data_IF_101007899846
#
_entry.id   IF_101007899846
#
_cell.length_a   1.000
_cell.length_b   1.000
_cell.length_c   1.000
_cell.angle_alpha   90.00
_cell.angle_beta   90.00
_cell.angle_gamma   90.00
#
_symmetry.space_group_name_H-M   'P 1'
#
loop_
_entity.id
_entity.type
_entity.pdbx_description
1 polymer ?
#
# COMPACT_ATOMS: atom_id res chain seq x y z
N UNK A 1 -9.59 -8.13 48.36
CA UNK A 1 -9.98 -7.41 47.87
C UNK A 1 -9.10 -6.53 47.05
N UNK A 2 -8.51 -6.80 45.83
CA UNK A 2 -7.56 -6.81 45.27
C UNK A 2 -8.15 -5.90 43.64
N UNK A 3 -7.94 -4.41 43.51
CA UNK A 3 -8.22 -3.63 42.72
C UNK A 3 -7.66 -4.25 41.06
N UNK A 4 -8.04 -5.16 40.03
CA UNK A 4 -7.47 -5.19 39.16
C UNK A 4 -7.54 -4.01 38.22
N UNK A 5 -6.23 -3.26 38.26
CA UNK A 5 -5.65 -2.48 37.33
C UNK A 5 -5.80 -3.06 35.71
N UNK A 6 -7.13 -2.24 34.86
CA UNK A 6 -7.55 -2.39 33.74
C UNK A 6 -6.39 -1.87 32.75
N UNK A 7 -5.55 -2.31 32.42
CA UNK A 7 -4.39 -1.71 31.46
C UNK A 7 -5.19 -1.80 30.20
N UNK A 8 -5.91 -0.32 29.69
CA UNK A 8 -6.32 -0.40 28.64
C UNK A 8 -5.26 -0.47 27.62
N UNK A 9 -5.41 -1.28 26.84
CA UNK A 9 -3.99 -1.39 25.78
C UNK A 9 -4.60 -0.16 24.54
N UNK A 10 -4.04 1.30 24.55
CA UNK A 10 -4.66 1.75 23.06
C UNK A 10 -4.06 0.56 21.90
N UNK A 11 -5.34 0.37 21.33
CA UNK A 11 -4.91 -0.57 20.14
C UNK A 11 -5.32 0.36 18.68
N UNK A 12 -4.55 1.39 18.64
CA UNK A 12 -4.52 2.22 17.46
C UNK A 12 -3.28 1.53 16.86
N UNK A 13 -3.95 0.66 16.05
CA UNK A 13 -2.92 0.36 14.53
C UNK A 13 -3.65 1.26 13.45
N UNK A 14 -2.22 1.71 13.10
CA UNK A 14 -1.92 2.95 12.54
C UNK A 14 -2.24 2.50 11.46
N UNK A 15 -2.39 3.68 9.80
CA UNK A 15 -2.34 2.52 8.86
C UNK A 15 -0.01 2.21 8.77
N UNK A 16 -0.14 0.98 7.97
CA UNK A 16 1.04 0.35 7.45
C UNK A 16 1.62 1.25 6.00
N UNK A 17 2.56 1.35 5.96
CA UNK A 17 3.11 2.18 5.11
C UNK A 17 4.31 1.42 4.52
N UNK A 18 4.21 0.91 3.30
CA UNK A 18 5.34 -0.18 2.34
C UNK A 18 5.64 1.31 1.10
N UNK A 19 7.15 1.72 1.05
CA UNK A 19 8.11 2.22 0.19
C UNK A 19 8.14 1.03 -0.94
N UNK A 20 8.20 1.11 -1.97
CA UNK A 20 8.69 -0.02 -2.91
C UNK A 20 9.63 1.19 -3.53
N UNK A 21 10.75 0.96 -3.97
CA UNK A 21 12.09 1.88 -4.62
C UNK A 21 13.41 1.26 -4.88
N UNK A 22 13.89 1.68 -6.24
CA UNK A 22 15.56 0.89 -6.44
C UNK A 22 16.18 2.11 -7.27
N UNK A 23 17.13 1.96 -7.39
CA UNK A 23 18.19 3.37 -8.31
C UNK A 23 18.33 2.66 -9.44
N UNK A 24 17.39 1.90 -10.01
CA UNK A 24 17.71 1.27 -11.79
C UNK A 24 16.05 1.14 -12.06
N UNK A 25 15.90 1.79 -13.27
CA UNK A 25 14.90 1.85 -14.54
C UNK A 25 15.19 0.02 -14.92
N UNK A 26 13.47 0.11 -14.96
CA UNK A 26 13.19 -1.48 -15.29
C UNK A 26 13.47 -2.86 -14.47
N UNK A 27 13.51 -2.75 -13.09
CA UNK A 27 13.63 -3.46 -12.04
C UNK A 27 12.41 -4.30 -11.62
N UNK A 28 11.32 -3.42 -12.03
CA UNK A 28 9.51 -4.12 -11.65
C UNK A 28 9.27 -3.87 -10.66
N UNK A 29 9.52 -2.55 -10.19
CA UNK A 29 8.83 -1.61 -9.09
C UNK A 29 7.42 -1.93 -9.34
N UNK A 30 6.86 -1.29 -10.36
CA UNK A 30 5.45 -0.99 -10.34
C UNK A 30 4.78 -2.65 -10.69
N UNK A 31 5.47 -3.65 -11.26
CA UNK A 31 4.70 -5.13 -10.78
C UNK A 31 4.35 -5.51 -9.97
N UNK A 32 5.82 -5.15 -8.47
CA UNK A 32 5.68 -5.49 -7.60
C UNK A 32 4.59 -4.93 -6.28
N UNK A 33 4.43 -3.62 -6.79
CA UNK A 33 3.65 -2.69 -5.78
C UNK A 33 2.21 -2.97 -6.22
N UNK A 34 1.76 -3.30 -7.61
CA UNK A 34 0.68 -3.65 -7.96
C UNK A 34 0.06 -5.32 -7.86
N UNK A 35 1.19 -5.80 -7.82
CA UNK A 35 0.92 -7.46 -7.53
C UNK A 35 1.06 -7.67 -5.78
N UNK A 36 1.66 -6.97 -4.74
CA UNK A 36 1.27 -6.69 -3.71
C UNK A 36 -0.15 -6.06 -3.04
N UNK A 37 0.03 -5.21 -3.80
CA UNK A 37 -1.78 -4.16 -3.43
C UNK A 37 -2.67 -5.36 -3.74
N UNK A 38 -2.57 -6.32 -4.78
CA UNK A 38 -4.26 -7.11 -5.15
C UNK A 38 -3.78 -8.13 -3.78
N UNK A 39 -2.60 -8.61 -3.51
CA UNK A 39 -2.45 -10.18 -3.10
C UNK A 39 -2.88 -9.11 -1.43
N UNK A 40 -2.50 -8.25 -0.46
CA UNK A 40 -3.31 -7.73 0.22
C UNK A 40 -4.70 -7.60 0.59
N UNK A 41 -5.23 -7.09 -0.85
CA UNK A 41 -6.39 -6.97 -0.91
C UNK A 41 -7.39 -8.14 -0.62
N UNK A 42 -6.70 -9.36 -1.29
CA UNK A 42 -7.25 -10.94 -0.98
C UNK A 42 -6.86 -11.50 0.25
N UNK A 43 -6.31 -10.60 0.87
CA UNK A 43 -6.28 -10.83 2.23
C UNK A 43 -7.11 -9.97 3.29
N UNK A 44 -8.46 -9.61 2.35
CA UNK A 44 -9.00 -8.66 3.01
C UNK A 44 -8.51 -7.25 4.03
N UNK A 45 -7.35 -6.75 3.64
CA UNK A 45 -6.66 -5.27 3.36
C UNK A 45 -7.70 -4.09 3.07
N UNK A 46 -7.53 -3.35 3.90
CA UNK A 46 -7.47 -1.85 3.09
C UNK A 46 -6.93 -1.37 2.38
N UNK A 47 -6.47 -1.33 1.19
CA UNK A 47 -5.15 -1.07 0.63
C UNK A 47 -5.27 0.22 -0.25
N UNK A 48 -4.06 1.31 -0.13
CA UNK A 48 -4.03 2.72 -1.60
C UNK A 48 -2.89 2.12 -1.50
N UNK A 49 -3.01 2.09 -3.08
CA UNK A 49 -2.30 2.01 -4.01
C UNK A 49 -1.40 3.59 -4.22
N UNK A 50 -0.14 3.93 -4.60
CA UNK A 50 -0.05 5.33 -4.63
C UNK A 50 1.30 4.98 -6.18
N UNK A 51 0.83 5.29 -7.16
CA UNK A 51 2.38 5.82 -7.66
C UNK A 51 2.44 7.02 -7.61
N UNK A 52 4.30 6.80 -7.05
CA UNK A 52 4.87 7.67 -6.69
C UNK A 52 6.01 8.83 -7.99
N UNK A 53 6.19 8.06 -9.15
CA UNK A 53 6.76 8.22 -10.25
C UNK A 53 5.72 9.42 -10.96
N UNK A 54 6.06 10.42 -10.73
CA UNK A 54 5.05 12.06 -11.00
C UNK A 54 5.84 11.60 -13.15
N UNK A 55 7.07 11.25 -12.72
CA UNK A 55 7.27 11.51 -14.55
C UNK A 55 6.74 10.43 -15.63
N UNK A 56 7.02 8.97 -15.07
CA UNK A 56 6.75 7.64 -15.77
C UNK A 56 5.53 7.13 -14.98
N UNK A 57 4.71 7.41 -14.47
CA UNK A 57 3.44 6.93 -14.12
C UNK A 57 2.69 5.67 -15.05
N UNK A 58 2.53 4.61 -14.26
CA UNK A 58 2.69 3.50 -15.28
C UNK A 58 1.50 2.73 -14.38
N UNK A 59 0.88 2.52 -13.30
CA UNK A 59 0.18 2.06 -12.97
C UNK A 59 -1.40 1.83 -13.28
N UNK A 60 -1.81 2.57 -13.71
CA UNK A 60 -2.90 2.89 -15.00
C UNK A 60 -2.74 1.98 -15.97
N UNK A 61 -1.61 2.03 -16.46
CA UNK A 61 -1.68 1.05 -17.71
C UNK A 61 -1.53 -0.51 -17.12
N UNK A 62 -0.60 -0.96 -15.84
CA UNK A 62 -0.94 -1.89 -15.29
C UNK A 62 -1.65 -2.19 -15.02
N UNK A 63 -2.95 -1.82 -14.95
CA UNK A 63 -4.13 -2.05 -13.90
C UNK A 63 -5.20 -1.87 -15.06
N UNK A 64 -4.79 -1.71 -16.46
CA UNK A 64 -5.78 -1.60 -17.58
C UNK A 64 -6.89 -0.48 -17.17
N UNK A 65 -7.01 0.71 -16.08
CA UNK A 65 -7.56 1.69 -15.79
C UNK A 65 -7.30 2.55 -16.69
N UNK A 66 -8.57 3.63 -16.94
CA UNK A 66 -8.38 5.34 -17.34
C UNK A 66 -9.00 5.82 -16.61
N UNK A 67 -7.72 6.39 -15.92
CA UNK A 67 -7.86 7.60 -14.72
C UNK A 67 -8.96 8.90 -15.72
N UNK A 68 -10.05 9.52 -15.04
CA UNK A 68 -10.80 10.24 -15.25
C UNK A 68 -10.05 11.59 -15.22
N UNK A 69 -9.07 11.81 -14.55
CA UNK A 69 -8.60 12.79 -14.45
C UNK A 69 -6.86 12.79 -13.98
N UNK A 70 -6.42 13.67 -14.53
CA UNK A 70 -4.90 13.62 -14.49
C UNK A 70 -4.13 15.01 -13.71
#
# INVERSE_FOLDING_TARGET
>A
MGGLFNIERDNKKGTEIIAVTSGKGGVGKTNLSVNLSLLLRQFDKKVLLIDADIHLGNVDLFLGVTPPYT
#
